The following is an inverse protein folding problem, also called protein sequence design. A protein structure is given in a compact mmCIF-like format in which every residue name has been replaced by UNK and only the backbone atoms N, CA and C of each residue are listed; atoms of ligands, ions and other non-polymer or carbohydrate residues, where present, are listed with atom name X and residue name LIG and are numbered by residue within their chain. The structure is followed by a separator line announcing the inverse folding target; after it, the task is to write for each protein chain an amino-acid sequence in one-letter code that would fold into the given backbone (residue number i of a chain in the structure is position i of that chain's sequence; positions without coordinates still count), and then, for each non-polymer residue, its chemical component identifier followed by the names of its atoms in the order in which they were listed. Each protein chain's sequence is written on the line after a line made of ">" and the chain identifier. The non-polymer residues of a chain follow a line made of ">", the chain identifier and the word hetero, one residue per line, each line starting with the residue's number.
data_IF_202837742604
#
_entry.id   IF_202837742604
#
_cell.length_a   1.000
_cell.length_b   1.000
_cell.length_c   1.000
_cell.angle_alpha   90.00
_cell.angle_beta   90.00
_cell.angle_gamma   90.00
#
_symmetry.space_group_name_H-M   'P 1'
#
loop_
_entity.id
_entity.type
_entity.pdbx_description
1 polymer ?
#
# COMPACT_ATOMS: atom_id res chain seq x y z
N UNK A 1 -7.61 -41.95 18.08
CA UNK A 1 -7.56 -41.57 16.04
C UNK A 1 -8.87 -40.30 16.23
N UNK A 2 -7.87 -39.03 16.27
CA UNK A 2 -8.51 -38.21 16.01
C UNK A 2 -7.42 -36.95 14.75
N UNK A 3 -7.27 -36.79 13.53
CA UNK A 3 -6.55 -36.49 12.86
C UNK A 3 -6.19 -35.07 12.89
N UNK A 4 -5.34 -34.23 13.45
CA UNK A 4 -5.09 -32.84 13.24
C UNK A 4 -5.52 -31.96 11.82
N UNK A 5 -6.12 -31.41 11.59
CA UNK A 5 -6.56 -30.67 10.66
C UNK A 5 -5.24 -30.00 10.30
N UNK A 6 -4.36 -29.69 9.14
CA UNK A 6 -3.78 -29.20 8.93
C UNK A 6 -3.27 -27.24 9.42
N UNK A 7 -2.28 -26.66 9.63
CA UNK A 7 -2.01 -25.70 9.34
C UNK A 7 -2.64 -24.66 8.43
N UNK A 8 -3.43 -24.16 8.06
CA UNK A 8 -4.03 -22.99 7.15
C UNK A 8 -2.75 -22.00 7.62
N UNK A 9 -1.67 -22.33 6.35
CA UNK A 9 -1.05 -20.97 5.53
C UNK A 9 -1.82 -20.13 5.06
N UNK A 10 -1.70 -19.18 6.01
CA UNK A 10 -3.03 -17.65 5.58
C UNK A 10 -1.97 -17.21 4.40
N UNK A 11 -2.91 -17.97 3.06
CA UNK A 11 -1.61 -17.16 1.28
C UNK A 11 -2.71 -16.73 1.27
N UNK A 12 -3.83 -15.08 1.71
CA UNK A 12 -4.48 -14.53 1.22
C UNK A 12 -4.01 -13.16 0.79
N UNK A 13 -4.90 -12.39 0.30
CA UNK A 13 -4.26 -10.49 0.06
C UNK A 13 -4.35 -10.13 1.34
N UNK A 14 -3.58 -9.40 1.99
CA UNK A 14 -3.57 -8.26 2.96
C UNK A 14 -4.25 -7.82 2.94
N UNK A 15 -5.46 -7.32 3.34
CA UNK A 15 -6.26 -6.55 3.05
C UNK A 15 -5.65 -5.11 4.05
N UNK A 16 -5.26 -3.75 2.89
CA UNK A 16 -4.91 -2.62 4.13
C UNK A 16 -6.41 -1.31 3.70
N UNK A 17 -6.57 -0.59 5.19
CA UNK A 17 -7.04 0.47 4.60
C UNK A 17 -6.72 1.65 5.02
N UNK A 18 -6.83 2.72 4.71
CA UNK A 18 -6.32 3.95 4.52
C UNK A 18 -7.33 5.34 4.19
N UNK A 19 -7.04 6.39 4.29
CA UNK A 19 -7.98 7.57 3.70
C UNK A 19 -6.79 8.64 2.68
N UNK A 20 -8.01 9.29 2.18
CA UNK A 20 -7.25 10.32 1.18
C UNK A 20 -6.16 11.01 1.88
N UNK A 21 -5.04 11.43 1.25
CA UNK A 21 -4.02 12.63 1.83
C UNK A 21 -3.04 12.17 2.60
N UNK A 22 -3.37 10.53 3.26
CA UNK A 22 -2.23 9.99 4.11
C UNK A 22 -1.22 9.16 3.54
N UNK A 23 -0.52 8.65 4.21
CA UNK A 23 0.82 7.86 3.84
C UNK A 23 0.37 6.25 4.67
N UNK A 24 0.55 5.90 3.10
CA UNK A 24 0.29 3.97 3.69
C UNK A 24 1.83 3.43 3.38
N UNK A 25 1.67 2.29 4.52
CA UNK A 25 3.23 1.11 3.97
C UNK A 25 2.10 -0.43 3.58
N UNK A 26 2.10 -0.54 2.62
CA UNK A 26 1.97 -1.89 1.61
C UNK A 26 3.31 -2.96 1.78
N UNK A 27 2.90 -3.77 2.64
CA UNK A 27 3.91 -4.80 3.55
C UNK A 27 4.46 -5.63 2.44
N UNK A 28 5.61 -6.12 2.20
CA UNK A 28 6.12 -7.40 1.54
C UNK A 28 7.53 -7.67 2.07
N UNK A 29 7.47 -8.54 2.62
CA UNK A 29 9.17 -9.46 2.72
C UNK A 29 9.60 -11.02 2.24
N UNK A 30 11.02 -10.31 1.42
CA UNK A 30 11.40 -11.21 0.94
C UNK A 30 12.65 -11.97 2.06
N UNK A 31 12.49 -13.00 0.91
CA UNK A 31 13.72 -13.76 2.31
C UNK A 31 15.19 -13.89 1.02
N UNK A 32 15.94 -12.80 1.82
CA UNK A 32 17.44 -12.72 1.80
C UNK A 32 18.64 -13.69 1.89
N UNK A 33 18.52 -14.11 0.90
CA UNK A 33 20.33 -14.97 1.60
C UNK A 33 21.15 -13.97 1.64
N UNK A 34 21.96 -14.66 2.72
CA UNK A 34 23.43 -14.29 3.60
C UNK A 34 24.10 -13.78 2.01
N UNK A 35 24.61 -13.86 0.76
CA UNK A 35 25.29 -14.13 0.14
C UNK A 35 24.59 -13.17 -1.20
N UNK A 36 23.56 -12.38 -1.31
CA UNK A 36 23.22 -11.85 -2.28
C UNK A 36 23.06 -10.03 -2.11
N UNK A 37 23.27 -9.74 -3.30
CA UNK A 37 22.95 -8.20 -3.40
C UNK A 37 21.56 -7.77 -3.01
N UNK A 38 21.58 -6.01 -2.67
CA UNK A 38 20.50 -6.46 -2.27
C UNK A 38 19.63 -6.37 -3.70
N UNK A 39 18.21 -6.75 -3.20
CA UNK A 39 17.13 -7.51 -3.95
C UNK A 39 16.57 -6.87 -5.17
N UNK A 40 16.22 -6.80 -6.37
CA UNK A 40 15.51 -6.24 -7.33
C UNK A 40 14.42 -6.71 -7.21
N UNK A 41 13.59 -5.63 -6.79
CA UNK A 41 11.89 -5.40 -6.47
C UNK A 41 10.85 -4.77 -7.41
N UNK A 42 10.02 -5.16 -7.53
CA UNK A 42 8.94 -4.64 -8.66
C UNK A 42 7.52 -4.55 -7.60
N UNK A 43 7.04 -3.07 -7.64
CA UNK A 43 5.91 -2.90 -6.95
C UNK A 43 4.82 -2.94 -8.59
N UNK A 44 3.76 -3.47 -8.37
CA UNK A 44 2.86 -3.60 -9.70
C UNK A 44 0.98 -3.29 -9.14
N UNK A 45 0.15 -2.76 -9.57
CA UNK A 45 -1.18 -2.40 -9.47
C UNK A 45 -1.86 -3.46 -10.64
N UNK A 46 -2.96 -3.93 -10.06
CA UNK A 46 -3.76 -4.55 -11.33
C UNK A 46 -4.48 -3.78 -12.11
N UNK A 47 -4.86 -3.67 -13.10
CA UNK A 47 -5.66 -3.04 -14.09
C UNK A 47 -5.10 -1.82 -14.03
N UNK A 48 -4.17 -1.60 -14.43
CA UNK A 48 -3.25 -0.55 -14.89
C UNK A 48 -2.27 -0.76 -15.51
N UNK A 49 -2.20 0.37 -16.80
CA UNK A 49 -1.37 0.35 -17.75
C UNK A 49 -0.73 1.85 -17.70
N UNK A 50 0.34 1.73 -18.08
CA UNK A 50 1.71 0.75 -17.14
C UNK A 50 1.55 0.29 -15.80
N UNK A 51 1.04 -0.53 -15.34
CA UNK A 51 1.16 -1.45 -14.06
C UNK A 51 2.07 -0.89 -12.95
N UNK A 52 3.18 -0.87 -13.60
CA UNK A 52 4.60 -0.44 -12.18
C UNK A 52 4.19 0.74 -11.40
N UNK A 53 4.18 0.77 -10.18
CA UNK A 53 4.24 1.94 -9.23
C UNK A 53 5.16 2.07 -8.60
N UNK A 54 6.32 1.20 -8.74
CA UNK A 54 7.80 1.59 -8.04
C UNK A 54 9.03 0.53 -8.71
N UNK A 55 9.94 0.21 -9.24
CA UNK A 55 10.83 -0.33 -9.61
C UNK A 55 12.00 -0.02 -9.08
N UNK A 56 13.05 -1.14 -8.22
CA UNK A 56 14.49 -1.27 -7.78
C UNK A 56 15.18 -1.92 -8.55
N UNK A 57 15.77 -1.96 -9.07
CA UNK A 57 16.89 -2.58 -10.04
C UNK A 57 18.24 -2.12 -10.25
N UNK A 58 19.51 -3.06 -10.11
CA UNK A 58 21.10 -2.86 -10.33
C UNK A 58 21.15 -1.22 -8.67
N UNK A 59 20.44 -1.40 -8.15
CA UNK A 59 20.74 -0.39 -6.89
C UNK A 59 20.20 1.06 -6.95
N UNK A 60 19.53 1.40 -8.12
CA UNK A 60 18.72 2.58 -7.75
C UNK A 60 16.89 1.97 -8.41
N UNK A 61 16.26 3.17 -7.64
CA UNK A 61 15.22 3.38 -8.44
C UNK A 61 14.80 3.65 -9.63
N UNK A 62 14.08 3.48 -10.53
CA UNK A 62 14.13 3.55 -11.92
C UNK A 62 12.90 3.83 -12.48
N UNK A 63 12.30 4.59 -13.30
CA UNK A 63 11.39 6.12 -13.34
C UNK A 63 10.60 5.25 -14.55
N UNK A 64 11.78 4.85 -15.65
CA UNK A 64 10.70 4.99 -17.08
C UNK A 64 9.88 3.97 -16.99
N UNK A 65 9.67 2.83 -16.51
CA UNK A 65 8.77 2.08 -16.75
C UNK A 65 7.26 2.46 -15.80
N UNK A 66 7.27 3.24 -14.96
CA UNK A 66 6.40 3.70 -13.89
C UNK A 66 5.46 3.99 -14.24
N UNK A 67 4.10 3.96 -14.09
CA UNK A 67 2.99 4.60 -13.93
C UNK A 67 2.94 6.05 -13.84
N UNK A 68 2.87 7.18 -14.54
CA UNK A 68 3.21 8.64 -14.08
C UNK A 68 2.55 8.70 -12.94
N UNK A 69 1.30 7.96 -12.40
CA UNK A 69 0.28 8.88 -11.14
C UNK A 69 0.95 8.15 -10.10
N UNK A 70 2.34 7.61 -9.69
CA UNK A 70 2.79 7.16 -9.03
C UNK A 70 4.13 7.83 -8.82
N UNK A 71 4.66 8.32 -9.80
CA UNK A 71 5.52 9.51 -9.52
C UNK A 71 5.89 10.42 -8.66
N UNK A 72 6.93 10.46 -7.46
CA UNK A 72 7.38 11.26 -6.39
C UNK A 72 6.10 10.27 -5.42
N UNK A 73 5.67 9.77 -5.72
CA UNK A 73 4.38 9.14 -4.69
C UNK A 73 5.05 7.62 -3.90
N UNK A 74 5.57 7.40 -4.22
CA UNK A 74 6.07 5.19 -3.90
C UNK A 74 7.56 5.73 -3.46
N UNK A 75 7.83 4.78 -2.78
CA UNK A 75 8.94 4.45 -2.03
C UNK A 75 9.48 3.14 -1.12
N UNK A 76 10.63 2.96 -1.12
CA UNK A 76 11.12 1.50 -0.57
C UNK A 76 11.88 1.99 1.11
N UNK A 77 11.63 1.45 1.73
CA UNK A 77 13.09 1.88 3.02
C UNK A 77 13.99 1.27 2.54
N UNK A 78 15.16 1.47 2.08
CA UNK A 78 16.23 1.62 1.38
C UNK A 78 17.46 0.76 1.86
N UNK A 79 17.69 0.96 3.63
CA UNK A 79 18.35 0.60 4.40
C UNK A 79 17.81 -0.77 5.09
N UNK A 80 16.51 -1.09 5.09
CA UNK A 80 16.00 -2.28 5.60
C UNK A 80 15.76 -3.27 4.36
N UNK A 81 16.03 -2.93 3.32
CA UNK A 81 15.62 -3.71 1.93
C UNK A 81 17.13 -4.79 1.71
N UNK A 82 18.08 -4.68 2.30
CA UNK A 82 19.51 -5.82 2.48
C UNK A 82 18.86 -6.42 3.07
N UNK A 83 17.65 -6.33 4.68
CA UNK A 83 17.08 -7.16 5.74
C UNK A 83 15.97 -7.92 5.47
N UNK A 84 16.03 -7.70 3.54
CA UNK A 84 14.70 -8.13 3.39
C UNK A 84 13.09 -7.48 3.05
N UNK A 85 13.38 -5.94 3.57
CA UNK A 85 12.04 -5.42 3.95
C UNK A 85 11.57 -4.57 2.37
N UNK A 86 10.51 -5.14 1.54
CA UNK A 86 10.60 -4.68 0.47
C UNK A 86 9.44 -3.85 0.70
N UNK A 87 8.73 -3.25 1.77
CA UNK A 87 7.44 -2.82 1.90
C UNK A 87 7.22 -1.25 0.92
N UNK A 88 6.21 -0.99 0.67
CA UNK A 88 6.27 -0.07 -0.66
C UNK A 88 5.57 1.14 0.77
N UNK A 89 5.88 2.36 0.35
CA UNK A 89 5.60 3.57 1.06
C UNK A 89 4.76 4.41 0.07
N UNK A 90 3.51 4.38 0.02
CA UNK A 90 2.46 5.37 -0.57
C UNK A 90 2.23 6.06 -0.02
N UNK A 91 2.33 7.67 -0.61
CA UNK A 91 2.29 8.75 0.11
C UNK A 91 0.98 9.96 -0.61
N UNK A 92 0.07 10.23 -0.31
CA UNK A 92 -0.40 11.71 -1.01
C UNK A 92 -1.95 10.39 -1.35
N UNK A 93 -2.21 9.43 -0.59
CA UNK A 93 -3.27 8.44 -1.26
C UNK A 93 -4.87 9.37 -1.76
N UNK A 94 -5.37 8.44 -3.00
CA UNK A 94 -6.12 9.15 -3.74
C UNK A 94 -7.17 8.02 -3.71
N UNK A 95 -8.51 7.75 -3.50
CA UNK A 95 -9.45 7.18 -4.20
C UNK A 95 -8.76 6.27 -5.41
N UNK A 96 -8.00 6.82 -6.35
CA UNK A 96 -7.66 5.67 -7.25
C UNK A 96 -7.00 5.05 -7.09
N UNK A 97 -6.39 4.83 -6.12
CA UNK A 97 -4.97 3.90 -5.49
C UNK A 97 -5.48 2.61 -5.12
N UNK A 98 -6.87 2.57 -4.57
CA UNK A 98 -7.56 1.54 -4.02
C UNK A 98 -7.69 0.35 -5.75
N UNK A 99 -7.32 -0.64 -5.17
CA UNK A 99 -6.90 -2.01 -5.52
C UNK A 99 -6.39 -3.02 -5.33
N UNK A 100 -5.60 -3.76 -6.13
CA UNK A 100 -4.94 -4.93 -5.81
C UNK A 100 -3.24 -5.08 -5.96
N UNK A 101 -2.30 -4.76 -5.49
CA UNK A 101 -0.87 -4.58 -5.87
C UNK A 101 -0.04 -5.98 -5.54
N UNK A 102 0.98 -6.24 -6.11
CA UNK A 102 1.67 -7.07 -5.79
C UNK A 102 3.43 -6.78 -6.11
N UNK A 103 4.05 -6.75 -4.80
CA UNK A 103 5.16 -7.11 -4.68
C UNK A 103 5.85 -8.52 -5.47
N UNK A 104 6.91 -8.28 -6.74
CA UNK A 104 7.22 -9.00 -7.54
C UNK A 104 8.81 -9.12 -6.88
N UNK A 105 9.75 -9.89 -6.65
CA UNK A 105 11.02 -10.04 -6.48
C UNK A 105 11.79 -10.42 -8.17
N UNK A 106 12.82 -9.85 -8.63
CA UNK A 106 13.59 -10.11 -10.03
C UNK A 106 14.45 -10.68 -10.00
N UNK A 107 15.25 -11.33 -9.04
CA UNK A 107 16.03 -11.97 -8.78
C UNK A 107 15.81 -13.24 -9.48
N UNK A 108 16.98 -13.51 -10.77
CA UNK A 108 15.88 -14.98 -11.43
C UNK A 108 14.94 -14.46 -12.26
N UNK A 109 14.16 -15.62 -12.21
CA UNK A 109 12.54 -15.28 -12.56
C UNK A 109 12.02 -15.11 -11.28
N UNK A 110 10.71 -13.61 -12.37
CA UNK A 110 10.18 -12.81 -11.22
C UNK A 110 9.05 -13.35 -10.70
N UNK A 111 9.54 -13.57 -9.73
CA UNK A 111 8.10 -13.86 -8.18
C UNK A 111 7.42 -13.12 -7.29
N UNK A 112 6.08 -13.38 -7.35
CA UNK A 112 5.29 -12.81 -6.68
C UNK A 112 5.45 -13.12 -5.20
N UNK A 113 5.78 -12.44 -4.07
CA UNK A 113 6.25 -12.20 -2.78
C UNK A 113 4.68 -12.19 -2.06
N UNK A 114 4.17 -11.13 -2.13
CA UNK A 114 2.95 -10.72 -1.38
C UNK A 114 1.87 -9.93 -2.29
N UNK A 115 0.53 -10.04 -1.90
CA UNK A 115 -0.27 -9.53 -3.02
C UNK A 115 -1.30 -8.97 -1.63
N UNK A 116 -1.51 -7.31 -2.03
CA UNK A 116 -1.89 -6.27 -1.09
C UNK A 116 -2.83 -5.83 -1.48
N UNK A 117 -4.12 -5.79 -0.94
CA UNK A 117 -5.47 -5.43 -1.64
C UNK A 117 -6.07 -3.49 -0.40
N UNK A 118 -5.89 -2.91 -1.53
CA UNK A 118 -5.81 -1.15 -0.54
C UNK A 118 -7.39 -0.98 -0.89
N UNK A 119 -7.98 -0.54 -0.10
CA UNK A 119 -8.74 0.10 0.19
C UNK A 119 -9.03 1.38 0.59
N UNK A 120 -9.02 2.56 0.32
CA UNK A 120 -9.25 4.17 0.53
C UNK A 120 -10.46 4.73 1.30
N UNK A 121 -10.50 5.46 2.06
CA UNK A 121 -11.84 5.82 2.28
C UNK A 121 -12.09 7.25 2.15
N UNK A 122 -12.98 8.20 2.27
CA UNK A 122 -12.27 9.47 2.77
C UNK A 122 -12.94 10.14 4.30
N UNK A 123 -11.98 10.70 4.56
CA UNK A 123 -12.59 11.16 6.16
C UNK A 123 -13.55 12.66 5.43
N UNK A 124 -14.38 12.77 6.41
CA UNK A 124 -15.35 13.74 6.25
C UNK A 124 -15.25 14.53 7.40
N UNK A 125 -13.83 15.54 6.95
CA UNK A 125 -13.50 16.47 8.52
C UNK A 125 -14.75 17.55 7.77
N UNK A 126 -16.08 17.21 9.35
CA UNK A 126 -17.22 17.76 9.19
C UNK A 126 -16.69 19.56 9.79
N UNK A 127 -15.73 19.44 10.27
CA UNK A 127 -15.17 20.65 11.10
C UNK A 127 -15.05 21.89 9.76
N UNK A 128 -14.58 21.31 8.70
CA UNK A 128 -14.89 22.82 8.08
C UNK A 128 -15.95 23.46 7.49
N UNK A 129 -17.33 22.52 7.51
CA UNK A 129 -18.37 22.85 6.82
C UNK A 129 -19.33 24.29 8.15
N UNK A 130 -18.45 23.79 9.49
CA UNK A 130 -19.33 24.36 10.60
C UNK A 130 -19.28 25.83 11.16
N UNK A 131 -17.67 25.60 10.75
CA UNK A 131 -17.36 27.19 11.36
C UNK A 131 -17.32 28.44 10.09
N UNK A 132 -17.83 28.34 8.88
CA UNK A 132 -18.89 29.44 8.53
C UNK A 132 -20.35 30.02 9.24
N UNK A 133 -20.36 29.15 9.99
CA UNK A 133 -21.82 29.35 10.62
C UNK A 133 -22.11 28.89 11.80
N UNK A 134 -21.66 29.42 12.83
CA UNK A 134 -21.73 29.63 14.43
C UNK A 134 -20.90 30.75 15.26
N UNK A 135 -21.21 31.90 15.81
CA UNK A 135 -20.60 32.67 16.74
C UNK A 135 -20.79 31.22 18.27
N UNK A 136 -19.91 31.36 19.21
CA UNK A 136 -20.03 31.62 19.95
C UNK A 136 -20.51 29.96 21.02
N UNK A 137 -19.44 29.60 22.05
CA UNK A 137 -19.51 28.51 23.23
C UNK A 137 -18.51 27.25 22.85
N UNK A 138 -17.54 27.08 23.12
CA UNK A 138 -16.85 25.72 22.89
C UNK A 138 -17.05 25.03 24.23
N UNK A 139 -17.44 23.85 24.03
CA UNK A 139 -17.36 22.51 24.76
C UNK A 139 -16.72 21.52 23.98
N UNK A 140 -15.61 21.62 23.78
CA UNK A 140 -14.78 19.95 22.96
C UNK A 140 -14.75 18.51 23.84
N UNK A 141 -15.66 18.16 23.83
CA UNK A 141 -15.48 16.68 24.48
C UNK A 141 -15.11 15.88 23.06
N UNK A 142 -13.89 15.00 22.90
CA UNK A 142 -13.20 14.13 22.16
C UNK A 142 -14.24 12.78 21.57
N UNK A 143 -15.39 12.69 21.03
CA UNK A 143 -15.87 11.49 20.37
C UNK A 143 -15.04 11.32 18.72
N UNK A 144 -14.76 10.68 18.72
CA UNK A 144 -14.06 10.13 16.85
C UNK A 144 -15.92 9.97 16.50
N UNK A 145 -15.86 10.95 15.28
CA UNK A 145 -16.96 10.39 14.03
C UNK A 145 -16.33 9.46 12.94
N UNK A 146 -17.34 8.39 12.95
CA UNK A 146 -17.74 7.38 11.85
C UNK A 146 -16.52 7.26 10.35
N UNK A 147 -15.97 6.30 10.02
CA UNK A 147 -15.23 6.64 8.69
C UNK A 147 -16.36 5.43 7.95
N UNK A 148 -16.75 5.68 6.37
CA UNK A 148 -17.46 4.89 5.62
C UNK A 148 -16.50 4.52 4.65
N UNK A 149 -16.18 3.54 4.37
CA UNK A 149 -15.68 2.64 3.30
C UNK A 149 -16.68 2.36 1.87
N UNK A 150 -16.31 3.71 1.01
CA UNK A 150 -16.69 3.24 -0.52
C UNK A 150 -16.41 1.87 -1.26
N UNK A 151 -16.78 1.32 -1.54
CA UNK A 151 -16.70 0.22 -2.45
C UNK A 151 -16.96 0.46 -3.88
N UNK A 152 -15.86 0.82 -4.94
CA UNK A 152 -16.07 0.89 -6.31
C UNK A 152 -16.75 0.03 -6.74
N UNK A 153 -17.99 -0.58 -7.12
CA UNK A 153 -18.76 -1.78 -7.90
C UNK A 153 -18.57 -1.26 -9.35
N UNK A 154 -17.91 -2.21 -9.89
CA UNK A 154 -17.89 -1.89 -11.26
C UNK A 154 -18.98 -2.08 -11.71
N UNK A 155 -20.06 -1.30 -12.90
CA UNK A 155 -21.34 -1.53 -13.36
C UNK A 155 -21.00 -3.11 -14.24
#
# INVERSE_FOLDING_TARGET
>A
MFESLGDASGDGPVAIRTWVGEAVILPCRINVSRRQDVPSVEWSKRGLTPNVCFLYRAGCETFEEKNPVFLFRTGLFLEELKNGNASLRLSDVRLTDAGIYECRRLQGAPRVVSIVELFVGTSENTHTFFLKSLRRWVSIHNDRPSCSFVTIKRI
#
